data_IF_645398864770
#
_entry.id   IF_645398864770
#
_cell.length_a   1.000
_cell.length_b   1.000
_cell.length_c   1.000
_cell.angle_alpha   90.00
_cell.angle_beta   90.00
_cell.angle_gamma   90.00
#
_symmetry.space_group_name_H-M   'P 1'
#
loop_
_entity.id
_entity.type
_entity.pdbx_description
1 polymer ?
#
# COMPACT_ATOMS: atom_id res chain seq x y z
N UNK A 1 -0.33 -18.90 -5.08
CA UNK A 1 0.10 -17.33 -4.68
C UNK A 1 1.20 -16.64 -5.43
N UNK A 2 1.18 -15.82 -6.27
CA UNK A 2 2.12 -15.47 -7.80
C UNK A 2 1.98 -14.04 -7.09
N UNK A 3 3.40 -13.74 -6.33
CA UNK A 3 3.82 -12.59 -5.36
C UNK A 3 4.10 -11.49 -6.50
N UNK A 4 5.16 -12.03 -7.46
CA UNK A 4 6.27 -10.84 -8.29
C UNK A 4 6.46 -11.91 -9.51
N UNK A 5 6.49 -11.04 -10.56
CA UNK A 5 6.91 -11.59 -12.09
C UNK A 5 8.00 -10.79 -12.33
N UNK A 6 8.84 -11.86 -12.89
CA UNK A 6 10.03 -11.40 -13.58
C UNK A 6 10.07 -11.86 -14.99
N UNK A 7 10.42 -11.19 -16.21
CA UNK A 7 10.22 -11.58 -17.57
C UNK A 7 10.37 -10.42 -18.38
N UNK A 8 9.49 -10.57 -20.03
CA UNK A 8 9.73 -9.35 -20.55
C UNK A 8 8.16 -8.78 -21.40
N UNK A 9 7.89 -7.83 -21.53
CA UNK A 9 6.84 -7.25 -22.04
C UNK A 9 6.14 -7.99 -23.40
N UNK A 10 5.36 -8.68 -23.54
CA UNK A 10 5.32 -9.59 -24.60
C UNK A 10 4.34 -8.81 -25.70
N UNK A 11 3.20 -8.03 -24.96
CA UNK A 11 1.83 -7.72 -25.63
C UNK A 11 1.32 -6.64 -24.90
N UNK A 12 0.26 -5.77 -25.20
CA UNK A 12 -0.22 -5.14 -24.30
C UNK A 12 -1.81 -5.29 -24.59
N UNK A 13 -3.05 -5.37 -23.46
CA UNK A 13 -4.40 -5.80 -24.36
C UNK A 13 -5.18 -4.55 -23.31
N UNK A 14 -6.25 -4.08 -23.49
CA UNK A 14 -6.80 -2.66 -22.92
C UNK A 14 -6.23 -2.48 -21.45
N UNK A 15 -6.80 -3.05 -20.40
CA UNK A 15 -6.19 -3.21 -19.22
C UNK A 15 -5.11 -4.24 -18.40
N UNK A 16 -5.13 -4.87 -19.71
CA UNK A 16 -3.63 -5.76 -18.79
C UNK A 16 -2.32 -5.90 -19.62
N UNK A 17 -1.48 -6.33 -19.54
CA UNK A 17 -0.14 -6.14 -19.86
C UNK A 17 -0.25 -7.81 -20.07
N UNK A 18 0.81 -8.46 -20.83
CA UNK A 18 1.22 -9.59 -21.28
C UNK A 18 2.42 -9.95 -21.04
N UNK A 19 2.88 -10.46 -20.17
CA UNK A 19 5.12 -10.65 -19.41
C UNK A 19 5.05 -12.32 -19.64
N UNK A 20 5.87 -12.08 -20.66
CA UNK A 20 6.60 -13.56 -21.07
C UNK A 20 7.55 -13.95 -20.05
N UNK A 21 7.24 -15.01 -18.71
CA UNK A 21 8.05 -15.45 -18.10
C UNK A 21 8.90 -17.04 -18.61
N UNK A 22 9.87 -17.04 -18.83
CA UNK A 22 10.27 -18.23 -19.56
C UNK A 22 9.38 -19.24 -20.55
N UNK A 23 8.78 -18.31 -21.71
CA UNK A 23 7.81 -19.04 -22.44
C UNK A 23 6.15 -19.20 -21.63
N UNK A 24 6.14 -18.78 -20.47
CA UNK A 24 4.95 -18.61 -20.05
C UNK A 24 4.25 -17.27 -20.01
N UNK A 25 2.70 -17.23 -20.50
CA UNK A 25 2.77 -15.88 -20.45
C UNK A 25 1.63 -15.48 -19.37
N UNK A 26 2.10 -14.56 -18.51
CA UNK A 26 1.42 -14.13 -17.88
C UNK A 26 0.42 -12.80 -18.22
N UNK A 27 -1.34 -12.71 -17.77
CA UNK A 27 -1.99 -11.70 -18.18
C UNK A 27 -2.04 -10.77 -16.57
N UNK A 28 -1.00 -9.90 -16.72
CA UNK A 28 -1.47 -8.87 -15.77
C UNK A 28 -1.97 -7.73 -15.82
N UNK A 29 -3.25 -7.41 -14.74
CA UNK A 29 -4.09 -5.88 -14.73
C UNK A 29 -3.05 -5.15 -14.46
N UNK A 30 -2.49 -4.26 -15.47
CA UNK A 30 -1.72 -3.08 -15.10
C UNK A 30 -2.17 -1.83 -15.55
N UNK A 31 -1.91 -0.75 -14.74
CA UNK A 31 -2.54 0.56 -15.27
C UNK A 31 -1.39 1.33 -15.45
N UNK A 32 -0.37 1.23 -15.44
CA UNK A 32 0.37 2.39 -16.20
C UNK A 32 1.73 1.46 -17.47
N UNK A 33 0.71 1.18 -18.30
CA UNK A 33 1.00 0.56 -19.54
C UNK A 33 1.70 1.33 -20.47
N UNK A 34 1.44 2.79 -20.41
CA UNK A 34 2.29 4.08 -20.98
C UNK A 34 3.77 3.85 -20.92
N UNK A 35 4.30 3.61 -19.42
CA UNK A 35 5.35 3.84 -19.06
C UNK A 35 6.49 2.27 -19.51
N UNK A 36 5.65 1.30 -20.35
CA UNK A 36 6.08 -0.19 -21.15
C UNK A 36 6.27 0.21 -22.15
N UNK A 37 7.57 -0.77 -22.38
CA UNK A 37 7.37 -1.37 -24.61
C UNK A 37 7.69 -2.35 -24.07
N UNK A 38 7.05 -3.20 -25.65
CA UNK A 38 7.28 -4.79 -25.86
C UNK A 38 8.67 -4.68 -26.02
N UNK A 39 9.35 -6.22 -25.09
CA UNK A 39 10.19 -6.49 -25.12
C UNK A 39 11.19 -5.81 -24.26
N UNK A 40 10.91 -4.92 -23.61
CA UNK A 40 11.35 -4.63 -22.14
C UNK A 40 11.09 -5.65 -20.88
N UNK A 41 11.97 -5.79 -20.21
CA UNK A 41 12.26 -6.60 -19.11
C UNK A 41 11.93 -5.77 -18.38
N UNK A 42 10.85 -6.46 -17.55
CA UNK A 42 10.60 -5.77 -16.02
C UNK A 42 10.11 -6.64 -15.04
N UNK A 43 10.56 -6.11 -13.59
CA UNK A 43 10.20 -6.77 -12.79
C UNK A 43 8.88 -5.81 -12.00
N UNK A 44 7.31 -7.21 -11.46
CA UNK A 44 6.34 -6.50 -10.91
C UNK A 44 5.75 -7.23 -9.84
N UNK A 45 5.72 -6.18 -8.69
CA UNK A 45 4.85 -6.97 -7.48
C UNK A 45 3.80 -7.37 -8.07
N UNK A 46 3.22 -8.24 -7.32
CA UNK A 46 1.84 -8.60 -8.07
C UNK A 46 1.01 -9.20 -6.69
N UNK A 47 -0.42 -9.33 -6.69
CA UNK A 47 -1.30 -9.49 -6.14
C UNK A 47 -2.43 -10.04 -7.02
N UNK A 48 -2.85 -11.63 -6.36
CA UNK A 48 -3.26 -12.76 -6.98
C UNK A 48 -4.84 -12.53 -6.24
N UNK A 49 -5.86 -11.99 -6.74
CA UNK A 49 -7.06 -12.28 -6.96
C UNK A 49 -7.40 -13.21 -7.23
N UNK A 50 -8.36 -13.58 -6.35
CA UNK A 50 -9.18 -15.26 -6.99
C UNK A 50 -10.68 -15.05 -6.44
N UNK A 51 -11.48 -15.47 -6.91
CA UNK A 51 -13.14 -15.79 -6.97
C UNK A 51 -13.80 -16.88 -7.86
N UNK A 52 -14.69 -17.01 -7.03
CA UNK A 52 -15.69 -18.10 -8.23
C UNK A 52 -15.57 -17.90 -9.56
N UNK A 53 -15.43 -17.31 -9.95
CA UNK A 53 -15.94 -16.73 -11.46
C UNK A 53 -14.43 -16.32 -12.25
N UNK A 54 -13.42 -15.60 -11.10
CA UNK A 54 -12.36 -14.92 -11.65
C UNK A 54 -10.99 -15.15 -11.47
N UNK A 55 -9.67 -15.14 -12.11
CA UNK A 55 -8.66 -14.94 -11.42
C UNK A 55 -7.62 -14.05 -11.78
N UNK A 56 -7.61 -13.19 -11.52
CA UNK A 56 -7.27 -11.62 -11.77
C UNK A 56 -5.42 -11.44 -11.36
N UNK A 57 -4.34 -11.40 -11.98
CA UNK A 57 -3.20 -11.03 -11.52
C UNK A 57 -2.98 -9.41 -11.32
N UNK A 58 -3.26 -8.66 -10.50
CA UNK A 58 -2.66 -7.29 -10.08
C UNK A 58 -1.68 -6.84 -10.19
N UNK A 59 -0.58 -5.76 -10.86
CA UNK A 59 0.96 -5.45 -10.83
C UNK A 59 0.67 -4.52 -10.67
N UNK A 60 2.08 -4.01 -10.48
CA UNK A 60 2.25 -2.93 -9.30
C UNK A 60 4.10 -2.73 -9.95
N UNK A 61 4.50 -1.49 -9.89
CA UNK A 61 5.96 -1.08 -10.32
C UNK A 61 6.81 -1.02 -9.03
N UNK A 62 6.20 -1.14 -7.91
CA UNK A 62 7.33 -1.29 -6.71
C UNK A 62 6.45 -1.41 -5.51
N UNK A 63 7.47 -1.85 -4.74
CA UNK A 63 6.65 -2.22 -3.29
C UNK A 63 5.78 -1.48 -2.58
N UNK A 64 5.84 -0.02 -3.09
CA UNK A 64 5.09 1.31 -1.95
C UNK A 64 3.78 1.28 -2.78
N UNK A 65 3.53 0.70 -4.01
CA UNK A 65 2.11 0.78 -4.66
C UNK A 65 1.37 -0.52 -4.59
N UNK A 66 2.42 -1.50 -4.23
CA UNK A 66 1.61 -2.64 -3.68
C UNK A 66 0.82 -2.52 -2.54
N UNK A 67 1.90 -1.94 -1.41
CA UNK A 67 1.48 -2.00 0.08
C UNK A 67 0.28 -1.23 0.08
N UNK A 68 0.39 0.42 -0.40
CA UNK A 68 -0.84 0.77 -0.63
C UNK A 68 -2.00 0.64 -1.39
N UNK A 69 -1.69 -0.69 -2.30
CA UNK A 69 -3.01 -1.42 -2.59
C UNK A 69 -3.74 -1.84 -1.77
N UNK A 70 -2.67 -2.95 -1.13
CA UNK A 70 -2.75 -4.01 0.15
C UNK A 70 -4.22 -3.47 1.58
N UNK A 71 -3.08 -2.00 0.90
CA UNK A 71 -3.96 -1.21 2.78
C UNK A 71 -5.33 -0.68 2.27
N UNK A 72 -5.51 -0.05 0.64
CA UNK A 72 -6.61 0.11 0.37
C UNK A 72 -8.09 -1.07 0.21
N UNK A 73 -7.10 -2.09 -0.02
CA UNK A 73 -8.55 -2.97 -0.29
C UNK A 73 -9.02 -3.96 1.16
N UNK A 74 -8.62 -3.83 2.54
CA UNK A 74 -8.83 -3.37 3.60
C UNK A 74 -10.05 -2.77 4.29
N UNK A 75 -10.17 -2.09 3.10
CA UNK A 75 -11.59 -0.73 3.39
C UNK A 75 -12.18 -1.33 2.95
N UNK A 76 -13.45 -1.56 3.67
CA UNK A 76 -15.10 -1.87 3.65
C UNK A 76 -15.39 -0.61 1.83
N UNK A 77 -16.10 -1.55 1.23
CA UNK A 77 -15.98 -1.22 -0.27
C UNK A 77 -15.13 -0.43 -1.22
N UNK A 78 -13.98 -0.81 -0.80
CA UNK A 78 -12.95 -0.96 -1.65
C UNK A 78 -11.98 -1.92 -2.42
N UNK A 79 -13.28 -2.32 -3.45
CA UNK A 79 -12.32 -3.78 -4.01
C UNK A 79 -10.60 -4.13 -4.81
N UNK A 80 -10.34 -4.96 -5.01
CA UNK A 80 -9.40 -4.90 -5.69
C UNK A 80 -9.26 -4.01 -7.27
N UNK A 81 -10.04 -4.19 -7.67
CA UNK A 81 -10.59 -3.03 -9.25
C UNK A 81 -10.09 -1.47 -9.00
N UNK A 82 -10.79 -1.21 -7.93
CA UNK A 82 -11.63 -0.09 -7.43
C UNK A 82 -9.67 0.07 -6.92
N UNK A 83 -9.07 -0.44 -6.22
CA UNK A 83 -7.86 -0.08 -5.61
C UNK A 83 -6.65 0.51 -6.38
N UNK A 84 -7.35 -0.46 -7.57
CA UNK A 84 -6.06 -0.44 -8.76
C UNK A 84 -6.37 0.88 -9.78
N UNK A 85 -7.46 1.27 -9.82
CA UNK A 85 -7.91 2.28 -10.55
C UNK A 85 -7.56 3.70 -9.51
N UNK A 86 -7.27 3.56 -8.35
CA UNK A 86 -6.84 4.87 -7.44
C UNK A 86 -5.82 5.20 -7.40
N UNK A 87 -4.66 3.89 -7.61
CA UNK A 87 -3.42 4.23 -7.59
C UNK A 87 -2.49 4.27 -9.60
N UNK A 88 -4.16 3.97 -9.85
CA UNK A 88 -3.56 4.52 -11.72
C UNK A 88 -3.88 6.28 -11.91
N UNK A 89 -4.37 6.92 -10.76
CA UNK A 89 -4.80 8.19 -11.41
C UNK A 89 -4.32 9.33 -9.90
N UNK A 90 -3.69 8.50 -8.82
CA UNK A 90 -3.23 9.24 -7.42
C UNK A 90 -1.81 8.27 -7.26
N UNK A 91 -0.71 8.66 -6.89
CA UNK A 91 0.32 8.65 -6.51
C UNK A 91 0.02 7.89 -5.19
N UNK A 92 0.72 6.90 -4.65
CA UNK A 92 0.82 6.34 -2.93
C UNK A 92 1.04 7.50 -2.39
N UNK A 93 1.98 8.84 -2.46
CA UNK A 93 2.33 9.88 -1.60
C UNK A 93 0.96 10.42 -1.96
N UNK A 94 0.05 10.90 -2.59
CA UNK A 94 -1.02 11.38 -2.62
C UNK A 94 -2.21 10.95 -2.10
N UNK A 95 -2.60 10.31 -1.98
CA UNK A 95 -3.16 9.03 -1.32
C UNK A 95 -2.94 9.42 0.17
N UNK A 96 -2.01 8.84 0.49
CA UNK A 96 -1.08 8.99 2.10
C UNK A 96 -1.06 10.29 1.99
N UNK A 97 -1.47 11.64 2.04
CA UNK A 97 -1.58 12.87 2.30
C UNK A 97 -3.08 13.60 2.28
N UNK A 98 -3.66 12.91 1.30
CA UNK A 98 -5.59 12.99 1.34
C UNK A 98 -6.01 12.76 2.61
N UNK A 99 -5.35 11.41 3.47
CA UNK A 99 -6.16 11.09 4.17
C UNK A 99 -5.58 11.15 5.41
N UNK A 100 -4.09 11.63 5.43
CA UNK A 100 -3.53 12.23 6.78
C UNK A 100 -4.02 13.72 7.04
N UNK A 101 -4.57 14.58 6.25
CA UNK A 101 -5.08 15.65 5.97
C UNK A 101 -6.43 15.09 6.19
N UNK A 102 -7.24 14.52 6.11
CA UNK A 102 -8.81 14.18 5.86
C UNK A 102 -9.52 15.05 4.80
N UNK A 103 -8.47 14.93 3.62
CA UNK A 103 -8.89 15.72 2.20
C UNK A 103 -10.14 14.81 1.65
N UNK A 104 -11.36 14.98 2.50
CA UNK A 104 -12.86 14.07 2.11
C UNK A 104 -13.12 14.68 0.21
N UNK A 105 -12.75 15.94 -0.13
CA UNK A 105 -13.23 15.93 -1.30
C UNK A 105 -11.94 15.84 -2.41
N UNK A 106 -10.94 15.84 -1.98
CA UNK A 106 -9.26 15.07 -2.78
C UNK A 106 -10.09 13.76 -3.55
N UNK A 107 -9.96 12.71 -2.30
CA UNK A 107 -10.72 11.18 -2.11
C UNK A 107 -11.85 11.06 -2.81
N UNK A 108 -12.73 11.72 -2.83
CA UNK A 108 -14.39 11.73 -3.51
C UNK A 108 -14.19 12.47 -4.76
N UNK A 109 -13.11 12.89 -5.61
CA UNK A 109 -12.63 12.86 -7.11
C UNK A 109 -12.10 12.08 -7.67
N UNK A 110 -12.11 10.98 -7.09
CA UNK A 110 -11.54 10.20 -7.14
C UNK A 110 -12.73 8.77 -8.12
N UNK A 111 -12.73 8.76 -9.30
CA UNK A 111 -14.19 7.75 -10.17
C UNK A 111 -14.25 6.49 -9.19
N UNK A 112 -15.12 6.29 -8.49
CA UNK A 112 -15.74 4.75 -7.96
C UNK A 112 -15.68 4.94 -6.49
N UNK A 113 -15.09 6.11 -6.07
CA UNK A 113 -15.33 6.39 -4.77
C UNK A 113 -16.59 8.01 -4.42
N UNK A 114 -17.88 7.48 -3.31
CA UNK A 114 -18.63 8.03 -2.87
C UNK A 114 -18.13 8.51 -1.67
N UNK A 115 -18.70 9.68 -1.20
CA UNK A 115 -19.02 10.44 0.29
C UNK A 115 -18.51 9.41 1.21
N UNK A 116 -19.21 8.25 1.36
CA UNK A 116 -18.86 7.43 2.65
C UNK A 116 -18.26 6.08 2.54
N UNK A 117 -17.50 6.14 1.57
CA UNK A 117 -16.64 5.26 1.13
C UNK A 117 -15.04 5.99 1.13
N UNK A 118 -15.24 6.83 1.14
CA UNK A 118 -14.16 8.43 1.02
C UNK A 118 -13.99 8.64 2.77
N UNK A 119 -15.41 8.86 3.33
CA UNK A 119 -15.22 8.49 5.09
C UNK A 119 -14.22 7.46 5.99
N UNK A 120 -14.90 6.34 5.01
CA UNK A 120 -14.54 5.13 5.51
C UNK A 120 -12.97 5.08 5.80
N UNK A 121 -12.47 5.50 4.29
CA UNK A 121 -10.92 5.12 3.90
C UNK A 121 -10.07 5.94 4.92
N UNK A 122 -10.55 7.79 5.27
CA UNK A 122 -9.97 7.97 6.32
C UNK A 122 -9.62 7.34 7.36
N UNK A 123 -11.20 6.82 8.28
CA UNK A 123 -11.08 6.47 9.13
C UNK A 123 -10.27 5.30 9.68
N UNK A 124 -10.11 4.10 8.54
CA UNK A 124 -9.73 3.07 8.40
C UNK A 124 -8.26 3.11 8.16
N UNK A 125 -7.48 4.38 7.18
CA UNK A 125 -6.04 3.94 7.53
C UNK A 125 -5.06 5.55 7.96
N UNK A 126 -5.68 6.30 8.58
CA UNK A 126 -5.46 7.67 8.73
C UNK A 126 -4.48 6.81 9.66
N UNK A 127 -2.97 7.42 9.87
CA UNK A 127 -2.06 6.92 11.05
C UNK A 127 -1.52 5.98 10.45
N UNK A 128 -2.15 4.98 9.70
CA UNK A 128 -1.90 4.09 8.53
C UNK A 128 -1.32 3.17 7.75
N UNK A 129 -1.82 4.31 6.84
CA UNK A 129 -0.90 4.39 5.36
C UNK A 129 -0.24 5.32 5.53
N UNK A 130 1.34 5.08 4.12
CA UNK A 130 2.63 5.16 4.28
C UNK A 130 3.69 4.46 5.14
N UNK A 131 2.97 3.96 6.22
CA UNK A 131 4.16 3.12 6.86
C UNK A 131 4.46 2.08 5.99
N UNK A 132 5.38 1.19 5.83
CA UNK A 132 5.69 -0.06 5.28
C UNK A 132 4.99 -0.82 6.08
N UNK A 133 5.13 -2.38 5.68
CA UNK A 133 4.28 -3.36 5.95
C UNK A 133 5.25 -3.69 7.05
N UNK A 134 6.54 -3.68 7.14
CA UNK A 134 7.28 -4.09 7.70
C UNK A 134 7.32 -3.35 9.18
N UNK A 135 7.44 -1.61 8.69
CA UNK A 135 7.31 -0.60 10.03
C UNK A 135 6.01 -0.85 10.63
N UNK A 136 5.02 -1.20 9.84
CA UNK A 136 3.67 -1.29 10.69
C UNK A 136 3.69 -2.74 11.84
N UNK A 137 4.32 -4.02 11.77
CA UNK A 137 4.38 -5.05 12.85
C UNK A 137 5.62 -4.05 13.70
N UNK A 138 6.20 -3.72 13.19
CA UNK A 138 7.33 -2.84 13.95
C UNK A 138 6.84 -1.68 14.84
N UNK A 139 5.87 -0.70 14.27
CA UNK A 139 5.08 0.06 15.27
C UNK A 139 3.92 -0.73 15.93
N UNK A 140 3.48 -1.63 15.60
CA UNK A 140 2.04 -2.52 16.10
C UNK A 140 2.95 -2.93 18.18
N UNK A 141 4.27 -4.00 17.13
CA UNK A 141 4.89 -4.69 18.56
C UNK A 141 5.12 -3.35 19.96
N UNK A 142 5.88 -2.38 19.10
CA UNK A 142 6.61 -0.87 19.86
C UNK A 142 5.55 0.00 20.44
N UNK A 143 4.47 -0.24 20.21
CA UNK A 143 3.14 0.55 20.81
C UNK A 143 2.87 -0.37 21.66
N UNK A 144 2.91 -2.00 21.81
CA UNK A 144 2.68 -2.90 23.13
C UNK A 144 2.91 -2.80 23.80
N UNK A 145 4.75 -3.19 23.55
CA UNK A 145 6.38 -2.82 24.30
C UNK A 145 6.25 -1.68 24.86
N UNK A 146 5.71 -0.41 24.24
CA UNK A 146 6.10 1.10 25.38
C UNK A 146 4.41 1.03 26.36
N UNK A 147 3.30 0.33 25.75
CA UNK A 147 2.40 0.30 26.72
C UNK A 147 2.24 -0.60 27.63
N UNK A 148 3.22 -1.80 27.47
CA UNK A 148 3.49 -2.31 28.63
C UNK A 148 4.62 -1.62 29.73
N UNK A 149 5.27 -0.91 29.23
CA UNK A 149 6.15 -0.06 30.16
C UNK A 149 5.47 1.13 30.74
N UNK A 150 3.73 1.51 30.60
CA UNK A 150 2.93 1.80 31.59
C UNK A 150 2.88 3.58 30.41
N UNK A 151 3.20 3.88 29.57
CA UNK A 151 2.77 5.23 28.44
C UNK A 151 1.55 4.70 28.19
N UNK A 152 1.26 6.11 27.98
CA UNK A 152 -0.09 6.20 27.49
C UNK A 152 -0.19 6.55 25.72
N UNK A 153 -1.39 6.24 25.16
CA UNK A 153 -1.36 6.09 23.84
C UNK A 153 -1.17 7.50 23.30
N UNK A 154 -1.47 8.25 23.66
CA UNK A 154 -0.67 9.73 23.34
C UNK A 154 0.33 10.19 23.46
N UNK A 155 1.11 9.81 24.36
CA UNK A 155 2.69 10.45 24.41
C UNK A 155 2.86 9.44 23.45
N UNK A 156 3.50 7.48 23.35
CA UNK A 156 3.87 7.36 22.24
C UNK A 156 3.33 7.19 20.74
N UNK A 157 1.84 8.05 20.21
CA UNK A 157 1.81 8.48 19.57
C UNK A 157 2.68 9.99 19.21
N UNK A 158 3.12 10.90 19.83
CA UNK A 158 3.84 11.45 19.80
C UNK A 158 5.09 11.42 19.90
N UNK A 159 6.03 10.55 20.42
CA UNK A 159 7.59 9.49 20.59
C UNK A 159 7.32 8.90 18.87
N UNK A 160 6.73 8.39 18.26
CA UNK A 160 6.19 7.74 17.01
C UNK A 160 6.51 8.50 15.94
N UNK A 161 5.50 10.02 15.86
CA UNK A 161 5.75 11.23 15.02
C UNK A 161 7.11 11.36 14.69
N UNK A 162 7.94 11.89 15.82
CA UNK A 162 9.27 12.09 15.81
C UNK A 162 10.52 11.27 15.19
N UNK A 163 10.09 9.70 15.45
CA UNK A 163 10.95 8.73 14.72
C UNK A 163 10.78 8.49 13.17
N UNK A 164 12.02 8.09 12.49
CA UNK A 164 12.25 7.66 11.74
C UNK A 164 12.44 6.06 11.95
N UNK A 165 11.73 5.19 11.42
CA UNK A 165 11.33 3.80 11.58
C UNK A 165 11.89 3.16 10.62
N UNK A 166 12.82 3.86 9.64
CA UNK A 166 13.14 2.90 8.35
C UNK A 166 14.57 2.25 8.28
N UNK A 167 14.41 0.81 8.38
CA UNK A 167 15.37 -0.26 8.65
C UNK A 167 16.21 -0.54 10.12
N UNK A 168 15.28 -0.02 11.00
CA UNK A 168 15.57 0.13 12.49
C UNK A 168 15.00 -1.49 12.78
N UNK A 169 15.53 -2.16 13.96
CA UNK A 169 15.07 -3.49 14.30
C UNK A 169 14.07 -2.79 16.18
N UNK A 170 13.39 -3.56 16.40
CA UNK A 170 12.31 -3.02 17.38
C UNK A 170 13.21 -2.59 18.91
N UNK A 171 14.13 -3.68 19.07
CA UNK A 171 14.71 -2.82 20.31
C UNK A 171 15.71 -2.02 20.06
N UNK A 172 15.79 -1.15 19.72
CA UNK A 172 16.62 -0.10 18.86
C UNK A 172 15.38 0.89 19.05
N UNK A 173 14.43 0.54 18.28
CA UNK A 173 13.04 1.34 18.29
C UNK A 173 12.49 1.66 19.72
N UNK A 174 12.18 1.07 20.33
CA UNK A 174 12.21 0.78 21.86
C UNK A 174 13.28 2.29 22.43
N UNK A 175 14.54 1.51 22.46
CA UNK A 175 14.78 2.75 22.56
C UNK A 175 15.18 4.15 22.57
N UNK A 176 14.82 4.33 21.12
CA UNK A 176 14.95 5.72 20.54
C UNK A 176 13.95 6.20 21.07
N UNK A 177 12.72 5.48 21.46
CA UNK A 177 10.95 5.81 21.54
C UNK A 177 10.99 6.35 23.47
N UNK A 178 11.47 5.60 24.15
CA UNK A 178 12.24 5.78 25.18
C UNK A 178 13.08 7.37 25.64
N UNK A 179 14.06 7.21 24.92
CA UNK A 179 14.54 8.83 24.86
C UNK A 179 13.96 10.10 24.25
N UNK A 180 13.04 9.64 23.61
CA UNK A 180 11.71 11.11 23.19
C UNK A 180 10.82 11.10 24.69
N UNK A 181 10.81 9.89 24.89
CA UNK A 181 9.73 9.92 26.34
C UNK A 181 10.00 10.51 27.52
N UNK A 182 11.29 10.18 28.06
CA UNK A 182 11.94 10.59 29.19
C UNK A 182 11.95 12.33 29.09
N UNK A 183 12.07 13.04 28.07
CA UNK A 183 12.43 14.59 28.03
C UNK A 183 10.92 14.67 28.26
#
# INVERSE_FOLDING_TARGET
MIAFLKGFVHSFQKDYVLIDVKGVGYRVFYRHQDELKIGQEVFLYTYQYVSENDMVLYGFRDEEEYETFIRLITVRGIGPKLAANILALSSSKEIANAIENEDVNYIKSIPGIGLKTANQLILDLKGKIGINLKDSKLVSDLNDALSSLGFKKQEISKALSKMKLKDIDLNEAVKKALSILRK
#
